data_IF_597437032003
#
_entry.id   IF_597437032003
#
_cell.length_a   1.000
_cell.length_b   1.000
_cell.length_c   1.000
_cell.angle_alpha   90.00
_cell.angle_beta   90.00
_cell.angle_gamma   90.00
#
_symmetry.space_group_name_H-M   'P 1'
#
loop_
_entity.id
_entity.type
_entity.pdbx_description
1 polymer ?
#
# COMPACT_ATOMS: atom_id res chain seq x y z
N UNK A 1 10.80 -24.14 -14.09
CA UNK A 1 11.03 -22.92 -15.13
C UNK A 1 11.18 -21.69 -14.27
N UNK A 2 12.16 -21.01 -13.78
CA UNK A 2 11.77 -19.60 -13.32
C UNK A 2 10.21 -18.48 -14.45
N UNK A 3 9.70 -18.60 -13.70
CA UNK A 3 9.14 -17.18 -14.98
C UNK A 3 8.92 -15.47 -14.04
N UNK A 4 8.27 -15.08 -15.02
CA UNK A 4 8.82 -13.33 -15.09
C UNK A 4 7.17 -13.52 -14.76
N UNK A 5 6.50 -12.87 -13.42
CA UNK A 5 5.37 -12.44 -12.21
C UNK A 5 5.53 -11.47 -12.00
N UNK A 6 4.49 -10.53 -12.81
CA UNK A 6 4.20 -9.19 -12.70
C UNK A 6 3.03 -8.88 -11.24
N UNK A 7 2.99 -8.78 -10.19
CA UNK A 7 2.23 -7.80 -9.30
C UNK A 7 1.57 -6.76 -10.14
N UNK A 8 0.25 -6.22 -10.47
CA UNK A 8 -0.53 -5.33 -10.86
C UNK A 8 -1.53 -4.75 -10.13
N UNK A 9 -1.41 -4.22 -9.27
CA UNK A 9 -2.40 -3.18 -8.40
C UNK A 9 -3.38 -2.50 -9.64
N UNK A 10 -4.09 -2.93 -9.53
CA UNK A 10 -5.20 -2.83 -11.08
C UNK A 10 -6.54 -1.38 -10.00
N UNK A 11 -5.97 -0.02 -10.81
CA UNK A 11 -6.92 0.81 -10.44
C UNK A 11 -7.70 1.40 -11.66
N UNK A 12 -7.80 2.18 -12.10
CA UNK A 12 -8.41 3.34 -13.09
C UNK A 12 -7.48 3.53 -14.00
N UNK A 13 -6.65 3.06 -14.82
CA UNK A 13 -5.26 3.22 -15.56
C UNK A 13 -5.87 1.69 -16.23
N UNK A 14 -5.62 1.91 -17.25
CA UNK A 14 -5.01 0.32 -18.17
C UNK A 14 -3.78 0.49 -18.87
N UNK A 15 -3.61 1.40 -20.01
CA UNK A 15 -2.37 1.53 -20.62
C UNK A 15 -1.22 1.74 -19.71
N UNK A 16 -0.96 2.28 -18.71
CA UNK A 16 0.07 2.30 -17.90
C UNK A 16 0.27 0.87 -17.08
N UNK A 17 -0.38 0.04 -16.78
CA UNK A 17 -0.86 -1.46 -16.56
C UNK A 17 -0.46 -2.56 -17.92
N UNK A 18 -0.56 -2.71 -18.45
CA UNK A 18 -0.29 -3.25 -19.94
C UNK A 18 0.48 -2.89 -21.17
N UNK A 19 0.98 -2.23 -21.28
CA UNK A 19 2.06 -1.06 -22.71
C UNK A 19 3.39 -2.15 -22.27
N UNK A 20 3.81 -1.61 -20.70
CA UNK A 20 5.17 -1.78 -21.27
C UNK A 20 5.37 -3.15 -21.64
N UNK A 21 4.33 -4.55 -21.20
CA UNK A 21 4.92 -6.01 -21.38
C UNK A 21 4.07 -6.10 -23.12
N UNK A 22 2.91 -5.56 -22.95
CA UNK A 22 2.38 -5.36 -24.93
C UNK A 22 3.24 -5.05 -25.70
N UNK A 23 4.09 -3.91 -25.62
CA UNK A 23 4.83 -3.58 -26.74
C UNK A 23 6.18 -4.19 -26.31
N UNK A 24 6.84 -5.28 -25.90
CA UNK A 24 7.89 -6.25 -25.73
C UNK A 24 9.28 -4.83 -24.89
N UNK A 25 8.64 -4.25 -23.82
CA UNK A 25 9.91 -3.47 -23.38
C UNK A 25 10.14 -4.22 -21.93
N UNK A 26 8.68 -4.95 -21.81
CA UNK A 26 9.09 -5.84 -20.28
C UNK A 26 8.65 -7.48 -20.82
N UNK A 27 9.43 -8.21 -20.37
CA UNK A 27 8.80 -9.58 -20.72
C UNK A 27 7.89 -10.10 -19.32
N UNK A 28 6.40 -11.23 -19.57
CA UNK A 28 5.52 -11.11 -18.54
C UNK A 28 5.22 -13.13 -18.73
N UNK A 29 5.54 -14.11 -18.13
CA UNK A 29 5.01 -15.16 -18.36
C UNK A 29 3.52 -14.92 -17.36
N UNK A 30 3.08 -14.45 -16.55
CA UNK A 30 2.11 -14.01 -15.58
C UNK A 30 2.05 -12.67 -15.17
N UNK A 31 0.34 -12.54 -14.66
CA UNK A 31 0.31 -11.63 -14.57
C UNK A 31 -0.25 -11.65 -13.05
N UNK A 32 -0.22 -11.14 -12.12
CA UNK A 32 -1.30 -11.48 -10.30
C UNK A 32 -1.57 -9.73 -10.57
N UNK A 33 -3.21 -9.96 -11.08
CA UNK A 33 -3.89 -8.54 -11.21
C UNK A 33 -4.91 -8.31 -9.30
N UNK A 34 -3.86 -7.71 -8.96
CA UNK A 34 -4.44 -7.21 -7.15
C UNK A 34 -5.80 -5.92 -7.48
N UNK A 35 -6.69 -7.12 -7.52
CA UNK A 35 -8.18 -6.12 -7.55
C UNK A 35 -8.86 -5.84 -6.03
N UNK A 36 -10.10 -5.00 -6.42
CA UNK A 36 -10.70 -4.52 -5.50
C UNK A 36 -12.03 -5.68 -4.93
N UNK A 37 -12.42 -6.26 -3.94
CA UNK A 37 -13.74 -6.80 -3.79
C UNK A 37 -14.70 -6.20 -3.68
N UNK A 38 -15.73 -5.71 -4.37
CA UNK A 38 -16.56 -5.23 -4.14
C UNK A 38 -18.00 -5.69 -5.32
N UNK A 39 -19.11 -6.52 -4.97
CA UNK A 39 -20.26 -6.91 -5.24
C UNK A 39 -20.79 -5.76 -6.43
N UNK A 40 -20.29 -5.97 -7.86
CA UNK A 40 -20.79 -4.87 -9.05
C UNK A 40 -22.29 -4.71 -8.58
N UNK A 41 -23.17 -5.41 -8.13
CA UNK A 41 -24.73 -6.02 -7.93
C UNK A 41 -25.37 -5.21 -6.62
N UNK A 42 -24.53 -5.27 -5.61
CA UNK A 42 -25.28 -4.50 -4.35
C UNK A 42 -25.65 -2.65 -4.58
N UNK A 43 -27.07 -2.41 -4.06
CA UNK A 43 -27.59 -1.69 -4.20
C UNK A 43 -27.17 -0.49 -3.59
N UNK A 44 -25.99 0.05 -4.02
CA UNK A 44 -25.22 1.37 -3.58
C UNK A 44 -23.92 2.05 -4.15
N UNK A 45 -23.53 0.79 -5.24
CA UNK A 45 -22.21 0.59 -5.15
C UNK A 45 -21.94 2.00 -5.92
N UNK A 46 -20.58 2.42 -5.73
CA UNK A 46 -19.93 3.64 -6.10
C UNK A 46 -19.37 3.82 -7.74
N UNK A 47 -19.59 4.47 -8.01
CA UNK A 47 -19.01 4.34 -9.39
C UNK A 47 -18.07 4.22 -10.03
N UNK A 48 -17.00 3.95 -9.02
CA UNK A 48 -14.97 4.11 -8.92
C UNK A 48 -15.24 2.74 -9.15
N UNK A 49 -16.45 1.62 -8.22
CA UNK A 49 -15.84 0.22 -8.13
C UNK A 49 -16.34 -0.29 -9.93
N UNK A 50 -17.20 0.54 -10.40
CA UNK A 50 -17.93 -0.53 -11.44
C UNK A 50 -16.50 0.13 -12.77
N UNK A 51 -16.02 1.39 -12.23
CA UNK A 51 -15.20 1.48 -13.27
C UNK A 51 -13.89 0.43 -13.12
N UNK A 52 -12.94 0.55 -12.03
CA UNK A 52 -12.44 -0.16 -11.85
C UNK A 52 -12.36 -1.89 -12.21
N UNK A 53 -14.03 -2.75 -12.00
CA UNK A 53 -14.41 -3.85 -12.24
C UNK A 53 -14.25 -4.00 -14.35
N UNK A 54 -14.73 -2.61 -14.71
CA UNK A 54 -14.55 -2.38 -16.64
C UNK A 54 -12.85 -2.54 -16.52
N UNK A 55 -11.84 -2.20 -15.74
CA UNK A 55 -10.62 -1.94 -16.34
C UNK A 55 -9.95 -3.21 -16.02
N UNK A 56 -10.33 -4.23 -14.83
CA UNK A 56 -10.02 -5.59 -14.62
C UNK A 56 -10.51 -6.56 -15.91
N UNK A 57 -11.37 -6.09 -16.29
CA UNK A 57 -11.99 -6.75 -17.45
C UNK A 57 -11.35 -7.11 -18.58
N UNK A 58 -10.83 -5.54 -18.87
CA UNK A 58 -10.41 -5.10 -19.84
C UNK A 58 -8.76 -5.63 -20.04
N UNK A 59 -8.18 -5.51 -18.93
CA UNK A 59 -6.69 -6.20 -18.68
C UNK A 59 -6.61 -7.65 -18.63
N UNK A 60 -7.40 -8.41 -17.77
CA UNK A 60 -7.96 -9.48 -18.17
C UNK A 60 -7.79 -10.12 -19.97
N UNK A 61 -8.66 -9.63 -20.61
CA UNK A 61 -9.20 -9.99 -21.81
C UNK A 61 -7.32 -9.37 -22.70
N UNK A 62 -7.36 -8.35 -22.60
CA UNK A 62 -5.69 -8.08 -23.36
C UNK A 62 -4.62 -8.77 -22.94
N UNK A 63 -4.49 -9.12 -21.93
CA UNK A 63 -3.38 -10.12 -21.25
C UNK A 63 -3.15 -11.06 -21.97
N UNK A 64 -4.60 -12.01 -22.32
CA UNK A 64 -5.08 -13.44 -22.53
C UNK A 64 -4.42 -13.09 -24.06
N UNK A 65 -4.48 -12.27 -24.81
CA UNK A 65 -4.53 -11.93 -26.60
C UNK A 65 -3.22 -11.73 -26.26
N UNK A 66 -1.81 -11.92 -25.55
CA UNK A 66 -0.86 -11.73 -25.73
C UNK A 66 -0.36 -13.25 -25.04
N UNK A 67 -1.01 -13.82 -24.82
CA UNK A 67 -0.66 -16.06 -24.14
C UNK A 67 0.07 -15.21 -23.06
N UNK A 68 0.01 -14.53 -21.91
CA UNK A 68 0.28 -14.27 -20.57
C UNK A 68 -0.44 -14.74 -19.67
N UNK A 69 -0.49 -15.26 -18.66
CA UNK A 69 -1.30 -15.98 -17.86
C UNK A 69 -1.90 -14.84 -16.83
N UNK A 70 -2.82 -15.57 -16.58
CA UNK A 70 -3.57 -14.53 -15.12
C UNK A 70 -4.09 -15.03 -14.41
N UNK A 71 -3.32 -14.65 -13.13
CA UNK A 71 -4.49 -14.76 -11.73
C UNK A 71 -5.00 -13.33 -11.11
N UNK A 72 -6.00 -14.00 -10.28
CA UNK A 72 -6.81 -12.91 -9.68
C UNK A 72 -6.50 -12.78 -8.24
N UNK A 73 -6.38 -12.08 -7.45
CA UNK A 73 -6.06 -11.58 -6.18
C UNK A 73 -7.03 -10.38 -5.51
N UNK A 74 -8.21 -11.02 -4.63
CA UNK A 74 -8.91 -9.46 -4.06
C UNK A 74 -8.73 -9.00 -3.08
N UNK A 75 -8.67 -7.72 -2.78
CA UNK A 75 -8.69 -6.76 -1.60
C UNK A 75 -10.37 -6.56 -1.29
N UNK A 76 -10.55 -6.50 0.32
CA UNK A 76 -11.78 -5.81 0.11
C UNK A 76 -11.56 -4.20 0.78
N UNK A 77 -12.64 -3.71 0.30
CA UNK A 77 -12.64 -2.29 -0.09
C UNK A 77 -12.61 -1.36 0.85
N UNK A 78 -12.07 -2.07 2.40
CA UNK A 78 -12.28 -1.06 3.20
C UNK A 78 -10.40 -1.56 3.65
N UNK A 79 -10.38 -3.08 3.60
CA UNK A 79 -8.54 -3.04 3.62
C UNK A 79 -7.69 -2.33 2.72
N UNK A 80 -8.19 -1.44 1.46
CA UNK A 80 -7.47 -0.93 0.42
C UNK A 80 -6.69 0.40 1.64
N UNK A 81 -7.19 0.62 2.49
CA UNK A 81 -6.68 1.63 2.94
C UNK A 81 -5.79 1.20 4.19
N UNK A 82 -5.87 -0.06 4.67
CA UNK A 82 -5.26 -0.27 5.72
C UNK A 82 -3.79 -0.82 5.66
N UNK A 83 -3.48 0.07 5.90
CA UNK A 83 -1.17 -0.07 4.94
C UNK A 83 -0.87 -1.49 6.07
N UNK A 84 -1.08 -1.65 7.53
CA UNK A 84 -0.72 -2.10 7.89
C UNK A 84 -1.25 -4.00 7.74
N UNK A 85 -2.35 -3.68 6.95
CA UNK A 85 -3.05 -5.17 6.52
C UNK A 85 -2.51 -5.78 5.26
N UNK A 86 -2.22 -4.46 3.89
CA UNK A 86 -1.85 -4.53 2.96
C UNK A 86 -0.47 -4.97 2.84
N UNK A 87 0.80 -4.09 3.80
CA UNK A 87 2.10 -4.44 3.47
C UNK A 87 2.21 -6.29 3.86
N UNK A 88 1.96 -6.58 4.86
CA UNK A 88 2.08 -8.43 5.37
C UNK A 88 1.61 -8.74 4.24
N UNK A 89 0.36 -8.79 3.03
CA UNK A 89 -0.33 -9.70 2.36
C UNK A 89 0.81 -9.75 1.15
N UNK A 90 1.24 -8.38 0.53
CA UNK A 90 2.16 -8.02 -0.22
C UNK A 90 3.46 -8.27 0.06
N UNK A 91 4.05 -8.63 1.40
CA UNK A 91 5.52 -9.11 1.55
C UNK A 91 5.14 -10.69 0.97
N UNK A 92 4.30 -11.31 1.91
CA UNK A 92 4.38 -13.41 1.80
C UNK A 92 4.40 -13.16 0.10
N UNK A 93 2.99 -12.44 -0.79
CA UNK A 93 2.50 -12.69 -1.99
C UNK A 93 4.55 -12.56 -2.82
N UNK A 94 5.11 -11.47 -2.71
CA UNK A 94 6.09 -11.82 -3.07
C UNK A 94 7.28 -12.48 -2.71
N UNK A 95 7.26 -12.91 -1.72
CA UNK A 95 8.52 -14.13 -0.81
C UNK A 95 7.92 -15.23 -1.34
N UNK A 96 6.38 -15.60 -1.82
CA UNK A 96 6.08 -16.75 -2.35
C UNK A 96 6.26 -17.18 -3.89
N UNK A 97 6.61 -16.37 -4.15
CA UNK A 97 6.88 -16.33 -5.57
C UNK A 97 8.86 -15.98 -6.02
N UNK A 98 9.28 -15.52 -5.03
CA UNK A 98 10.67 -15.92 -4.94
C UNK A 98 11.37 -16.82 -4.76
N UNK A 99 10.46 -17.38 -3.30
CA UNK A 99 10.88 -19.08 -3.01
C UNK A 99 10.52 -20.50 -3.94
N UNK A 100 9.89 -19.75 -5.05
CA UNK A 100 9.84 -20.69 -6.42
C UNK A 100 10.83 -20.04 -7.26
N UNK A 101 12.05 -19.60 -6.69
CA UNK A 101 12.56 -19.25 -8.13
C UNK A 101 12.20 -18.36 -9.23
N UNK A 102 11.17 -17.45 -8.88
CA UNK A 102 10.77 -16.46 -10.15
C UNK A 102 11.50 -15.42 -10.18
N UNK A 103 11.48 -14.71 -10.79
CA UNK A 103 11.84 -13.11 -11.08
C UNK A 103 10.45 -12.52 -11.00
N UNK A 104 10.61 -11.08 -9.72
CA UNK A 104 8.99 -10.68 -9.58
C UNK A 104 9.07 -9.03 -9.92
N UNK A 105 8.11 -8.88 -10.50
CA UNK A 105 7.96 -7.29 -10.98
C UNK A 105 6.86 -6.81 -10.34
N UNK A 106 6.89 -5.76 -9.83
CA UNK A 106 5.69 -4.81 -9.17
C UNK A 106 5.47 -3.57 -9.49
N UNK A 107 4.24 -3.12 -10.26
CA UNK A 107 3.63 -2.28 -11.03
C UNK A 107 3.22 -1.60 -10.19
N UNK A 108 3.32 0.05 -9.55
CA UNK A 108 3.17 0.86 -8.10
C UNK A 108 2.10 1.92 -9.55
N UNK A 109 2.21 1.57 -10.19
CA UNK A 109 1.36 2.91 -11.28
C UNK A 109 0.10 3.30 -10.74
N UNK A 110 -0.86 2.58 -10.22
CA UNK A 110 -2.56 2.54 -10.78
C UNK A 110 -3.24 3.03 -9.27
N UNK A 111 -3.38 1.95 -8.84
CA UNK A 111 -4.15 1.79 -7.39
C UNK A 111 -3.86 2.82 -6.30
N UNK A 112 -5.02 2.66 -5.71
CA UNK A 112 -4.54 3.49 -4.02
C UNK A 112 -3.39 3.72 -3.59
N UNK A 113 -2.99 4.91 -3.38
CA UNK A 113 -1.23 5.23 -2.69
C UNK A 113 -1.36 4.04 -2.03
N UNK A 114 -2.14 4.17 -1.05
CA UNK A 114 -1.76 2.75 -0.07
C UNK A 114 -1.21 1.73 -0.11
N UNK A 115 -2.01 0.89 -1.10
CA UNK A 115 -1.42 -0.53 -2.21
C UNK A 115 -0.72 -0.33 -2.65
N UNK A 116 0.02 0.64 -3.64
CA UNK A 116 1.00 0.94 -4.04
C UNK A 116 2.25 1.02 -3.16
N UNK A 117 2.21 2.00 -2.01
CA UNK A 117 2.99 1.98 -1.17
C UNK A 117 3.31 0.65 -0.58
N UNK A 118 2.70 0.44 -0.06
CA UNK A 118 2.74 -1.37 0.28
C UNK A 118 3.31 -2.17 -0.07
N UNK A 119 3.03 -2.38 -1.61
CA UNK A 119 3.82 -3.34 -2.24
C UNK A 119 5.20 -2.85 -2.38
N UNK A 120 5.62 -1.50 -2.96
CA UNK A 120 6.67 -1.13 -2.81
C UNK A 120 7.84 -0.99 -1.63
N UNK A 121 7.00 -0.95 -0.12
CA UNK A 121 7.91 -1.10 0.80
C UNK A 121 8.23 -2.64 0.94
N UNK A 122 7.11 -3.00 0.93
CA UNK A 122 7.13 -5.12 0.85
C UNK A 122 8.63 -5.68 -0.03
N UNK A 123 8.31 -5.20 -1.57
CA UNK A 123 9.64 -5.52 -1.80
C UNK A 123 10.81 -4.97 -1.51
N UNK A 124 11.02 -3.53 -1.12
CA UNK A 124 12.19 -3.02 -0.71
C UNK A 124 12.64 -3.86 0.56
N UNK A 125 12.05 -4.00 1.47
CA UNK A 125 12.38 -4.68 2.89
C UNK A 125 12.48 -6.43 2.39
N UNK A 126 12.15 -6.98 1.67
CA UNK A 126 12.57 -7.85 1.45
C UNK A 126 14.29 -7.70 0.70
N UNK A 127 14.70 -7.04 0.11
CA UNK A 127 15.70 -6.94 -1.01
C UNK A 127 16.73 -6.57 0.09
N UNK A 128 16.01 -5.92 1.29
CA UNK A 128 16.58 -5.66 2.66
C UNK A 128 17.37 -6.12 3.35
N UNK A 129 16.36 -6.90 3.88
CA UNK A 129 16.64 -8.45 4.16
C UNK A 129 17.41 -9.53 4.19
N UNK A 130 17.26 -10.00 2.69
CA UNK A 130 17.68 -11.26 2.50
C UNK A 130 19.12 -10.60 1.60
N UNK A 131 18.98 -9.47 1.30
CA UNK A 131 20.58 -9.41 0.15
C UNK A 131 21.36 -9.82 1.02
N UNK A 132 22.00 -10.24 2.35
CA UNK A 132 23.39 -10.49 3.13
C UNK A 132 23.04 -11.72 2.27
N UNK A 133 21.83 -12.82 2.28
CA UNK A 133 21.94 -13.57 2.12
C UNK A 133 21.98 -14.13 0.30
N UNK A 134 21.55 -13.44 0.03
CA UNK A 134 21.00 -13.68 -2.00
C UNK A 134 21.42 -12.24 -2.13
N UNK A 135 22.47 -12.86 -3.08
CA UNK A 135 23.27 -11.47 -3.58
C UNK A 135 22.47 -10.85 -5.04
N UNK A 136 21.71 -12.13 -5.36
CA UNK A 136 20.90 -11.92 -6.93
C UNK A 136 19.70 -11.56 -6.50
N UNK A 137 19.11 -11.24 -5.28
CA UNK A 137 17.33 -10.39 -5.05
C UNK A 137 17.22 -9.77 -5.53
N UNK A 138 18.28 -8.22 -5.64
CA UNK A 138 18.27 -7.28 -6.40
C UNK A 138 18.00 -7.37 -7.84
N UNK A 139 18.55 -8.83 -8.35
CA UNK A 139 17.98 -9.09 -10.19
C UNK A 139 17.18 -9.42 -10.26
N UNK A 140 16.25 -10.39 -9.59
CA UNK A 140 15.00 -10.97 -9.00
C UNK A 140 13.79 -10.11 -8.44
N UNK A 141 13.84 -9.10 -8.06
CA UNK A 141 13.15 -8.56 -7.65
C UNK A 141 12.92 -6.61 -8.00
N UNK A 142 12.15 -6.50 -8.47
CA UNK A 142 11.86 -5.02 -9.19
C UNK A 142 10.83 -4.37 -8.88
N UNK A 143 10.90 -3.08 -8.72
CA UNK A 143 9.40 -2.40 -8.12
C UNK A 143 9.45 -1.57 -10.10
N UNK A 144 8.64 -1.10 -10.44
CA UNK A 144 8.45 -0.20 -11.52
C UNK A 144 7.19 0.91 -11.56
N UNK A 145 6.82 2.18 -11.89
CA UNK A 145 5.84 2.71 -12.07
C UNK A 145 6.78 3.69 -13.86
N UNK A 146 4.85 3.72 -14.39
CA UNK A 146 4.79 3.68 -15.56
C UNK A 146 4.32 5.40 -15.61
N UNK A 147 5.12 6.90 -16.11
CA UNK A 147 4.48 7.55 -16.29
C UNK A 147 2.92 7.82 -17.34
N UNK A 148 2.44 8.61 -16.76
CA UNK A 148 1.59 9.06 -17.67
C UNK A 148 2.05 10.01 -18.57
N UNK A 149 1.92 9.73 -20.12
CA UNK A 149 1.58 10.99 -21.20
C UNK A 149 0.63 12.03 -20.95
N UNK A 150 -0.64 12.19 -20.48
CA UNK A 150 -0.93 12.95 -19.80
C UNK A 150 -2.08 12.85 -18.86
N UNK A 151 -2.40 13.89 -18.11
CA UNK A 151 -3.63 13.54 -17.33
C UNK A 151 -4.68 14.59 -17.44
N UNK A 152 -5.71 12.94 -17.95
CA UNK A 152 -6.93 13.46 -18.12
C UNK A 152 -8.34 14.48 -17.70
N UNK A 153 -7.58 14.68 -16.38
CA UNK A 153 -8.63 15.14 -15.70
C UNK A 153 -8.67 17.23 -16.03
N UNK A 154 -7.06 17.42 -16.69
CA UNK A 154 -7.28 18.70 -17.07
C UNK A 154 -8.50 18.76 -18.37
N UNK A 155 -7.91 17.85 -18.78
CA UNK A 155 -9.11 17.80 -20.06
C UNK A 155 -10.80 18.23 -19.70
N UNK A 156 -11.19 16.43 -18.64
CA UNK A 156 -12.43 16.72 -18.06
C UNK A 156 -12.58 18.42 -17.44
N UNK A 157 -11.83 18.96 -16.60
CA UNK A 157 -12.50 20.20 -16.41
C UNK A 157 -12.43 21.19 -16.88
N UNK A 158 -11.55 21.42 -18.53
CA UNK A 158 -11.65 22.23 -19.53
C UNK A 158 -13.30 22.04 -20.41
N UNK A 159 -13.57 21.11 -20.14
CA UNK A 159 -14.78 20.59 -21.12
C UNK A 159 -16.03 20.76 -20.22
N UNK A 160 -16.05 20.41 -18.95
CA UNK A 160 -16.63 21.10 -17.93
C UNK A 160 -17.04 22.48 -18.39
N UNK A 161 -15.96 23.71 -18.17
CA UNK A 161 -15.94 24.71 -18.02
C UNK A 161 -16.81 25.48 -19.52
N UNK A 162 -16.15 24.77 -20.73
CA UNK A 162 -16.72 24.53 -21.78
C UNK A 162 -18.56 24.72 -21.87
N UNK A 163 -19.13 23.38 -21.70
CA UNK A 163 -20.11 23.47 -21.60
C UNK A 163 -20.96 23.87 -20.97
N UNK A 164 -21.23 24.59 -19.57
CA UNK A 164 -20.84 25.56 -18.73
C UNK A 164 -21.14 26.51 -19.24
N UNK A 165 -20.31 27.34 -19.91
CA UNK A 165 -19.88 28.42 -20.59
C UNK A 165 -21.43 28.63 -21.82
N UNK A 166 -21.32 27.20 -22.55
CA UNK A 166 -22.46 27.10 -23.46
C UNK A 166 -24.02 26.95 -23.39
N UNK A 167 -24.36 26.57 -22.03
CA UNK A 167 -25.40 26.36 -20.90
C UNK A 167 -26.15 28.05 -20.59
N UNK A 168 -24.98 28.50 -20.37
CA UNK A 168 -25.25 29.91 -19.77
C UNK A 168 -25.61 30.75 -20.88
N UNK A 169 -25.51 30.37 -21.81
CA UNK A 169 -25.45 31.27 -23.36
C UNK A 169 -27.08 30.72 -23.81
N UNK A 170 -27.65 29.52 -23.50
CA UNK A 170 -28.93 29.10 -23.34
C UNK A 170 -30.13 29.25 -22.55
N UNK A 171 -29.31 29.66 -21.48
CA UNK A 171 -30.14 29.83 -20.53
C UNK A 171 -31.43 30.89 -20.78
N UNK A 172 -31.40 31.63 -21.96
CA UNK A 172 -32.25 32.33 -22.59
C UNK A 172 -33.48 31.65 -23.45
N UNK A 173 -33.39 29.91 -23.01
CA UNK A 173 -34.78 29.15 -23.23
C UNK A 173 -35.03 28.58 -22.04
N UNK A 174 -36.64 28.73 -21.72
CA UNK A 174 -36.66 27.86 -20.50
C UNK A 174 -37.14 26.74 -20.82
N UNK A 175 -35.72 26.29 -20.60
CA UNK A 175 -35.89 24.54 -20.43
C UNK A 175 -35.48 23.74 -18.96
N UNK A 176 -36.32 23.20 -18.17
CA UNK A 176 -36.23 23.00 -17.04
C UNK A 176 -34.97 21.72 -16.88
N UNK A 177 -34.76 21.21 -17.60
CA UNK A 177 -34.17 19.56 -18.18
C UNK A 177 -32.71 20.48 -18.10
N UNK A 178 -32.08 21.09 -18.63
CA UNK A 178 -31.28 21.88 -19.30
C UNK A 178 -30.60 22.99 -18.00
N UNK A 179 -31.49 23.71 -17.16
CA UNK A 179 -31.49 24.42 -16.29
C UNK A 179 -30.77 23.37 -14.93
N UNK A 180 -31.24 22.26 -14.76
CA UNK A 180 -30.97 21.42 -13.79
C UNK A 180 -29.68 20.66 -14.43
N UNK A 181 -28.92 20.26 -15.61
CA UNK A 181 -27.92 20.32 -15.84
C UNK A 181 -26.72 20.49 -15.13
N UNK A 182 -27.12 22.17 -15.97
CA UNK A 182 -26.32 23.31 -15.64
C UNK A 182 -25.86 23.75 -14.02
N UNK A 183 -26.37 23.64 -13.19
CA UNK A 183 -26.57 24.00 -11.91
C UNK A 183 -25.13 22.38 -11.38
N UNK A 184 -25.94 21.56 -11.65
CA UNK A 184 -25.03 20.42 -11.76
C UNK A 184 -23.32 20.24 -11.65
N UNK A 185 -22.87 20.93 -13.17
CA UNK A 185 -21.91 21.44 -13.58
C UNK A 185 -21.45 22.25 -12.76
N UNK A 186 -21.95 23.54 -12.68
CA UNK A 186 -21.60 24.37 -12.24
C UNK A 186 -21.09 24.56 -10.64
N UNK A 187 -21.63 23.15 -10.27
CA UNK A 187 -21.61 23.12 -8.69
C UNK A 187 -20.05 21.73 -8.53
N UNK A 188 -20.09 21.42 -9.84
CA UNK A 188 -18.88 20.35 -9.51
C UNK A 188 -17.72 20.94 -10.04
N UNK A 189 -18.09 22.12 -11.12
CA UNK A 189 -16.30 23.04 -11.18
C UNK A 189 -16.60 24.01 -9.68
N UNK A 190 -17.16 24.53 -9.27
CA UNK A 190 -17.00 25.18 -7.96
C UNK A 190 -16.27 24.06 -6.90
N UNK A 191 -16.98 22.64 -6.65
CA UNK A 191 -16.13 21.66 -5.69
C UNK A 191 -14.40 21.92 -6.17
N UNK A 192 -14.36 21.31 -7.59
CA UNK A 192 -13.03 21.21 -7.84
C UNK A 192 -11.83 22.32 -8.14
N UNK A 193 -12.72 23.40 -8.17
CA UNK A 193 -11.61 25.16 -7.60
C UNK A 193 -11.31 25.16 -6.37
N UNK A 194 -12.53 24.88 -5.78
CA UNK A 194 -12.14 24.79 -3.94
C UNK A 194 -11.37 23.91 -3.77
N UNK A 195 -11.58 22.59 -3.63
CA UNK A 195 -11.24 21.28 -3.15
C UNK A 195 -10.09 20.53 -4.10
N UNK A 196 -9.83 20.70 -5.36
CA UNK A 196 -9.44 19.98 -6.41
C UNK A 196 -10.38 18.70 -6.94
N UNK A 197 -9.55 17.81 -7.26
CA UNK A 197 -10.27 16.43 -7.66
C UNK A 197 -10.40 15.23 -6.35
N UNK A 198 -10.39 15.58 -5.31
CA UNK A 198 -10.71 15.08 -4.01
C UNK A 198 -11.50 15.89 -3.19
N UNK A 199 -12.39 15.35 -2.16
CA UNK A 199 -12.89 16.09 -1.20
C UNK A 199 -13.10 15.56 0.66
N UNK A 200 -12.21 15.83 1.43
CA UNK A 200 -12.51 15.53 2.58
C UNK A 200 -11.13 14.44 3.21
N UNK A 201 -10.65 14.74 4.47
CA UNK A 201 -9.59 13.83 4.65
C UNK A 201 -10.65 12.75 5.28
N UNK A 202 -10.43 11.29 5.03
CA UNK A 202 -10.70 9.71 6.08
C UNK A 202 -10.25 9.82 7.05
N UNK A 203 -11.03 9.50 8.04
CA UNK A 203 -10.51 9.06 9.62
C UNK A 203 -10.13 8.19 9.21
N UNK A 204 -8.89 7.51 10.04
CA UNK A 204 -8.42 6.13 9.56
C UNK A 204 -8.18 5.90 10.98
N UNK A 205 -8.42 5.23 11.68
CA UNK A 205 -8.59 4.55 13.30
C UNK A 205 -8.43 6.46 14.33
N UNK A 206 -8.43 7.01 13.97
CA UNK A 206 -8.16 8.18 15.17
C UNK A 206 -7.24 9.20 14.72
N UNK A 207 -6.85 8.87 12.89
CA UNK A 207 -5.43 9.49 12.49
C UNK A 207 -6.49 10.21 11.17
N UNK A 208 -6.14 11.14 10.49
CA UNK A 208 -6.31 11.45 8.98
C UNK A 208 -5.22 11.29 8.20
N UNK A 209 -4.36 10.39 8.80
CA UNK A 209 -3.14 10.27 7.65
C UNK A 209 -2.58 8.83 8.19
N UNK A 210 -1.78 8.15 6.71
CA UNK A 210 -1.29 7.46 7.15
C UNK A 210 0.16 7.48 6.72
N UNK A 211 1.00 6.99 7.78
CA UNK A 211 2.68 7.05 7.71
C UNK A 211 3.19 5.70 7.07
N UNK A 212 3.67 5.80 5.95
CA UNK A 212 5.23 4.99 5.12
C UNK A 212 5.82 4.98 5.71
N UNK A 213 6.55 4.05 6.65
CA UNK A 213 7.31 3.52 7.26
C UNK A 213 8.57 3.80 6.24
N UNK A 214 9.41 4.16 6.78
CA UNK A 214 11.09 3.78 5.83
C UNK A 214 11.25 2.14 5.84
N UNK A 215 11.65 1.68 4.68
CA UNK A 215 12.41 0.34 4.71
C UNK A 215 13.22 -0.10 6.07
N UNK A 216 13.06 -0.93 6.63
CA UNK A 216 14.49 -1.40 7.65
C UNK A 216 16.07 -1.37 7.68
N UNK A 217 16.66 -0.48 8.45
CA UNK A 217 18.02 -0.72 7.98
C UNK A 217 18.80 -1.78 8.04
N UNK A 218 18.77 -2.58 8.48
CA UNK A 218 18.85 -4.35 8.70
C UNK A 218 18.05 -5.11 9.18
N UNK A 219 18.40 -6.76 9.34
CA UNK A 219 17.52 -7.62 9.79
C UNK A 219 17.26 -8.02 10.95
N UNK A 220 16.03 -8.58 11.51
CA UNK A 220 15.97 -8.71 13.51
C UNK A 220 16.68 -9.97 13.90
N UNK A 221 17.15 -9.96 15.06
CA UNK A 221 18.57 -11.11 15.08
C UNK A 221 17.83 -11.32 16.30
N UNK A 222 17.63 -12.92 16.86
CA UNK A 222 17.88 -13.72 18.01
C UNK A 222 17.33 -12.85 19.00
N UNK A 223 17.51 -12.30 20.09
CA UNK A 223 16.99 -11.38 21.07
C UNK A 223 15.70 -10.61 20.76
N UNK A 224 16.62 -9.41 19.35
CA UNK A 224 15.39 -8.66 18.99
C UNK A 224 14.10 -9.06 18.91
N UNK A 225 13.87 -10.25 18.24
CA UNK A 225 12.74 -10.87 17.82
C UNK A 225 12.07 -10.79 18.73
N UNK A 226 12.49 -11.44 20.21
CA UNK A 226 11.62 -11.98 21.00
C UNK A 226 11.22 -10.97 21.88
N UNK A 227 11.54 -9.21 21.56
CA UNK A 227 11.55 -7.97 22.45
C UNK A 227 9.97 -7.93 21.53
N UNK A 228 10.36 -7.74 20.08
CA UNK A 228 9.08 -7.30 18.93
C UNK A 228 7.98 -8.14 19.49
N UNK A 229 7.81 -9.57 19.20
CA UNK A 229 7.00 -10.31 19.23
C UNK A 229 6.31 -9.66 21.21
N UNK A 230 7.16 -9.81 22.06
CA UNK A 230 6.32 -9.14 23.24
C UNK A 230 5.76 -8.02 22.89
N UNK A 231 6.00 -7.13 22.60
CA UNK A 231 5.77 -5.63 22.66
C UNK A 231 4.30 -5.73 21.74
N UNK A 232 4.08 -6.50 20.38
CA UNK A 232 3.51 -6.63 19.97
C UNK A 232 1.86 -7.27 20.64
N UNK A 233 2.18 -8.22 21.50
CA UNK A 233 1.32 -8.99 22.39
C UNK A 233 1.04 -8.42 23.24
N UNK A 234 2.05 -7.29 23.87
CA UNK A 234 1.14 -6.79 25.51
C UNK A 234 0.83 -5.39 25.26
N UNK A 235 1.31 -5.09 23.99
CA UNK A 235 1.23 -3.34 23.82
C UNK A 235 2.38 -2.16 24.69
N UNK A 236 2.38 -0.65 24.41
CA UNK A 236 3.04 0.13 24.86
C UNK A 236 3.79 -0.49 26.36
N UNK A 237 4.99 -0.37 26.90
CA UNK A 237 5.66 -0.38 27.79
C UNK A 237 6.30 1.04 28.95
N UNK A 238 5.68 1.41 30.04
CA UNK A 238 6.16 2.56 30.41
C UNK A 238 7.70 2.71 30.53
N UNK A 239 8.44 2.09 30.48
CA UNK A 239 10.41 2.12 30.93
C UNK A 239 10.82 0.45 30.27
N UNK A 240 11.94 1.03 29.65
CA UNK A 240 12.82 -0.26 29.64
C UNK A 240 13.34 -1.53 30.81
N UNK A 241 13.58 -0.98 32.22
CA UNK A 241 13.16 -1.30 33.05
C UNK A 241 11.61 -2.37 33.37
N UNK A 242 10.37 -1.56 33.11
CA UNK A 242 9.28 -2.42 33.23
C UNK A 242 9.46 -3.63 31.91
N UNK A 243 9.84 -3.50 30.66
CA UNK A 243 9.83 -4.60 29.91
C UNK A 243 10.91 -5.54 30.22
N UNK A 244 11.92 -5.18 30.83
CA UNK A 244 13.11 -6.40 31.21
C UNK A 244 11.90 -7.32 32.32
N UNK A 245 11.56 -6.76 33.17
CA UNK A 245 10.87 -7.09 34.01
C UNK A 245 9.52 -8.29 33.64
N UNK A 246 8.94 -7.65 32.66
CA UNK A 246 7.35 -7.97 32.41
C UNK A 246 8.34 -9.50 31.59
N UNK A 247 9.38 -9.25 30.50
CA UNK A 247 9.60 -9.95 29.26
C UNK A 247 10.50 -11.29 30.46
N UNK A 248 10.80 -10.79 31.57
CA UNK A 248 11.55 -12.00 32.16
C UNK A 248 10.66 -13.07 33.11
N UNK A 249 9.90 -12.51 32.92
CA UNK A 249 8.77 -13.08 33.80
C UNK A 249 7.75 -14.05 32.57
N UNK A 250 7.68 -13.29 31.40
CA UNK A 250 7.12 -14.10 30.38
C UNK A 250 7.66 -15.48 29.86
N UNK A 251 9.13 -14.85 29.86
CA UNK A 251 10.05 -16.17 29.45
C UNK A 251 10.68 -17.25 30.58
N UNK A 252 10.44 -17.24 31.59
CA UNK A 252 10.60 -17.84 33.07
C UNK A 252 12.02 -17.89 33.64
N UNK A 253 12.83 -16.50 33.18
CA UNK A 253 14.00 -16.18 33.44
C UNK A 253 13.97 -15.99 34.19
N UNK A 254 15.37 -15.11 35.38
CA UNK A 254 15.48 -14.68 35.83
C UNK A 254 15.78 -12.85 35.78
N UNK A 255 15.41 -12.39 36.49
CA UNK A 255 15.42 -10.72 36.39
C UNK A 255 16.46 -10.48 37.43
N UNK A 256 17.37 -10.45 36.40
CA UNK A 256 18.97 -10.05 37.08
C UNK A 256 19.25 -9.01 36.12
N UNK A 257 20.85 -8.41 36.72
CA UNK A 257 20.89 -6.98 36.46
C UNK A 257 21.62 -7.45 34.25
N UNK A 258 22.11 -8.18 34.37
CA UNK A 258 22.82 -8.85 33.36
C UNK A 258 21.30 -9.31 31.81
N UNK A 259 20.19 -9.47 32.78
CA UNK A 259 18.85 -9.60 31.65
C UNK A 259 18.72 -8.39 31.61
N UNK A 260 18.60 -7.26 32.36
CA UNK A 260 18.34 -5.85 31.81
C UNK A 260 18.94 -5.28 31.36
N UNK A 261 20.32 -5.85 31.27
CA UNK A 261 21.41 -4.74 30.23
C UNK A 261 20.97 -5.38 28.96
N UNK A 262 20.68 -6.81 28.82
CA UNK A 262 21.16 -6.99 27.87
C UNK A 262 19.44 -6.62 26.79
N UNK A 263 18.26 -6.50 28.01
CA UNK A 263 16.90 -5.85 27.36
C UNK A 263 17.19 -4.60 26.42
N UNK A 264 18.13 -3.52 27.41
CA UNK A 264 18.14 -2.60 27.00
C UNK A 264 18.84 -2.14 25.50
N UNK A 265 20.26 -3.14 25.91
CA UNK A 265 21.05 -3.13 24.88
C UNK A 265 20.32 -3.45 23.00
N UNK A 266 19.34 -4.61 23.24
CA UNK A 266 18.43 -4.84 22.12
C UNK A 266 17.12 -3.60 21.94
N UNK A 267 16.44 -3.10 22.81
CA UNK A 267 16.20 -1.93 22.56
C UNK A 267 16.41 -1.05 21.37
N UNK A 268 18.12 -0.17 22.06
CA UNK A 268 18.43 0.27 21.43
C UNK A 268 19.03 0.01 20.03
N UNK A 269 19.47 -1.07 20.28
CA UNK A 269 19.95 -1.49 19.07
C UNK A 269 18.39 -1.66 17.63
N UNK A 270 16.87 -2.18 18.38
CA UNK A 270 15.76 -1.93 17.48
C UNK A 270 15.35 -0.68 17.46
N UNK A 271 15.81 0.39 18.23
CA UNK A 271 15.26 1.87 18.16
C UNK A 271 16.00 2.57 17.05
N UNK A 272 17.21 2.22 16.79
CA UNK A 272 18.41 2.51 15.96
C UNK A 272 17.99 2.23 14.51
N UNK A 273 17.39 0.59 14.83
CA UNK A 273 16.78 0.23 12.73
C UNK A 273 15.55 0.72 12.63
N UNK A 274 15.00 0.95 13.64
CA UNK A 274 13.58 1.77 13.53
C UNK A 274 12.20 0.65 13.86
N UNK A 275 12.47 -0.13 14.35
CA UNK A 275 11.19 -1.46 14.80
C UNK A 275 10.57 -0.50 15.82
N UNK A 276 11.08 0.33 16.85
CA UNK A 276 10.62 -0.03 18.11
C UNK A 276 10.81 2.05 18.24
N UNK A 277 9.91 2.67 18.89
CA UNK A 277 9.36 4.04 18.77
C UNK A 277 9.19 3.89 20.50
N UNK A 278 10.53 5.02 20.93
CA UNK A 278 10.62 5.44 22.32
C UNK A 278 10.28 7.06 22.73
N UNK A 279 9.04 6.64 23.08
CA UNK A 279 8.53 8.42 23.88
C UNK A 279 8.95 8.93 25.29
N UNK A 280 9.68 10.08 25.65
CA UNK A 280 9.63 10.93 26.87
C UNK A 280 8.37 10.89 27.22
N UNK A 281 8.13 9.99 28.74
CA UNK A 281 7.20 10.62 29.31
C UNK A 281 8.01 10.70 31.01
N UNK A 282 8.31 12.31 30.95
CA UNK A 282 8.82 12.53 32.39
C UNK A 282 10.12 11.92 32.22
N UNK A 283 10.72 11.28 33.22
CA UNK A 283 11.80 10.43 33.43
C UNK A 283 12.04 9.45 32.98
N UNK A 284 10.72 8.96 32.02
CA UNK A 284 11.14 7.49 31.65
C UNK A 284 10.31 7.36 29.86
N UNK A 285 11.13 6.10 29.14
CA UNK A 285 11.24 6.05 27.81
C UNK A 285 9.67 5.32 28.26
N UNK A 286 9.05 5.49 27.44
CA UNK A 286 7.72 4.29 27.04
C UNK A 286 8.35 3.81 25.50
N UNK A 287 8.38 2.48 25.56
CA UNK A 287 8.60 1.82 24.18
C UNK A 287 7.50 1.02 23.69
N UNK A 288 7.02 1.36 22.71
CA UNK A 288 6.31 1.05 21.89
C UNK A 288 6.91 0.13 20.82
N UNK A 289 5.85 -0.74 19.83
CA UNK A 289 6.68 -1.54 18.34
C UNK A 289 6.19 0.31 17.59
N UNK A 290 7.03 0.50 16.64
CA UNK A 290 6.90 1.02 15.59
C UNK A 290 6.18 0.58 14.32
N UNK A 291 5.26 1.29 13.33
CA UNK A 291 4.79 0.66 12.12
C UNK A 291 5.28 -0.30 11.67
N UNK A 292 6.81 -0.36 11.31
CA UNK A 292 7.49 -1.00 10.99
C UNK A 292 7.87 -2.21 12.07
N UNK A 293 7.57 -2.10 12.86
CA UNK A 293 7.99 -3.37 14.50
C UNK A 293 6.67 -4.00 14.11
N UNK A 294 5.83 -3.87 14.21
CA UNK A 294 4.29 -4.41 14.29
C UNK A 294 3.93 -4.82 12.84
N UNK A 295 4.25 -4.54 11.55
CA UNK A 295 4.44 -5.24 10.31
C UNK A 295 5.38 -6.31 10.11
N UNK A 296 6.45 -6.12 11.06
CA UNK A 296 8.06 -7.57 10.71
C UNK A 296 7.60 -7.96 11.55
N UNK A 297 6.23 -8.22 12.90
CA UNK A 297 6.20 -9.38 13.73
C UNK A 297 4.67 -10.20 13.11
N UNK A 298 4.33 -9.03 11.85
CA UNK A 298 3.01 -9.83 10.89
C UNK A 298 3.38 -10.64 10.23
N UNK A 299 5.03 -10.53 9.53
CA UNK A 299 5.31 -11.27 8.51
C UNK A 299 6.54 -12.58 8.93
N UNK A 300 6.56 -12.45 10.06
CA UNK A 300 7.61 -13.24 10.78
C UNK A 300 7.23 -14.28 11.36
#
# INVERSE_FOLDING_TARGET
>A
MTEQVHFIPVGFDFERLIYPISQGQMEADRVVLITNTGDPDEKGVNKAAKLATKMTQRLENSFELIDVEIERESIETDDMFEYETLYPMAYTYILDELDKENEVFVNISSMPRTVAFAFATAANSIIAEYQEENDEIRDLLHTYYVSPEEYLVHQMKEVLENTSETLDQLEKREDSIVDKQHKEIQQLLKRIDKNGVTEGARDLDGQMYVEFPSAPRSDVEGFEETILVFLFQQGPVASTSALAEKLAEELKDEYNESFRSRVQYNVSKLDEKGYVDRVEDGNRLETDLSTIGRMWVKTH
#
